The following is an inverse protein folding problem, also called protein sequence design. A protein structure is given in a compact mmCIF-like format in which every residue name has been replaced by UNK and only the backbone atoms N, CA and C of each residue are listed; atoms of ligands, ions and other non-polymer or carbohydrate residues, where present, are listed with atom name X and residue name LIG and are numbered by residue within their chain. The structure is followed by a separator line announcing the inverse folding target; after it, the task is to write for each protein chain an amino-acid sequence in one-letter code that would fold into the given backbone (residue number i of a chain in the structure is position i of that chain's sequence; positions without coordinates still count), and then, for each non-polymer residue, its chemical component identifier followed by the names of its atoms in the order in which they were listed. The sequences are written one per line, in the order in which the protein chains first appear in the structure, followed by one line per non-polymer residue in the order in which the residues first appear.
data_IF_066831385974
#
_entry.id   IF_066831385974
#
_cell.length_a   1.000
_cell.length_b   1.000
_cell.length_c   1.000
_cell.angle_alpha   90.00
_cell.angle_beta   90.00
_cell.angle_gamma   90.00
#
_symmetry.space_group_name_H-M   'P 1'
#
loop_
_entity.id
_entity.type
_entity.pdbx_description
1 polymer ?
#
# COMPACT_ATOMS: atom_id res chain seq x y z
N UNK A 1 -5.62 -7.11 13.31
CA UNK A 1 -4.05 -7.36 12.58
C UNK A 1 -4.86 -6.60 11.26
N UNK A 2 -3.83 -6.31 10.26
CA UNK A 2 -4.12 -6.07 8.80
C UNK A 2 -4.40 -7.15 8.32
N UNK A 3 -4.64 -6.87 6.83
CA UNK A 3 -4.80 -7.55 5.95
C UNK A 3 -4.42 -7.25 4.76
N UNK A 4 -3.58 -7.90 3.23
CA UNK A 4 -4.00 -7.60 2.17
C UNK A 4 -4.92 -8.15 1.66
N UNK A 5 -5.73 -7.32 0.61
CA UNK A 5 -7.21 -7.90 -0.54
C UNK A 5 -6.58 -7.69 -1.55
N UNK A 6 -6.14 -8.91 -2.46
CA UNK A 6 -6.25 -8.96 -4.35
C UNK A 6 -7.18 -8.97 -4.84
N UNK A 7 -7.73 -8.00 -5.78
CA UNK A 7 -8.69 -7.68 -6.56
C UNK A 7 -8.22 -7.83 -7.82
N UNK A 8 -9.07 -8.30 -9.19
CA UNK A 8 -8.83 -8.09 -10.25
C UNK A 8 -9.72 -6.60 -10.53
N UNK A 9 -8.50 -5.74 -11.75
CA UNK A 9 -9.55 -4.53 -11.64
C UNK A 9 -10.08 -4.47 -13.49
N UNK A 10 -11.04 -3.98 -13.57
CA UNK A 10 -11.57 -3.81 -14.95
C UNK A 10 -10.40 -4.21 -16.10
N UNK A 11 -9.26 -3.90 -15.91
CA UNK A 11 -8.13 -3.90 -17.24
C UNK A 11 -7.69 -5.64 -16.87
N UNK A 12 -8.63 -5.85 -16.74
CA UNK A 12 -8.00 -7.63 -16.25
C UNK A 12 -6.65 -7.54 -15.09
N UNK A 13 -5.69 -6.12 -14.67
CA UNK A 13 -4.63 -6.44 -14.24
C UNK A 13 -5.08 -6.88 -12.46
N UNK A 14 -4.52 -7.48 -11.68
CA UNK A 14 -4.33 -7.50 -10.24
C UNK A 14 -3.86 -6.63 -9.41
N UNK A 15 -4.96 -6.05 -8.32
CA UNK A 15 -4.27 -4.80 -7.54
C UNK A 15 -4.57 -5.45 -6.07
N UNK A 16 -3.88 -5.18 -4.91
CA UNK A 16 -3.62 -5.34 -3.34
C UNK A 16 -4.34 -3.80 -2.73
N UNK A 17 -5.33 -4.10 -2.03
CA UNK A 17 -5.08 -3.07 -0.94
C UNK A 17 -4.87 -3.72 0.77
N UNK A 18 -3.96 -2.87 1.05
CA UNK A 18 -3.92 -2.99 2.72
C UNK A 18 -4.83 -2.45 3.43
N UNK A 19 -5.95 -3.18 4.44
CA UNK A 19 -6.39 -2.63 5.03
C UNK A 19 -5.80 -2.90 6.39
N UNK A 20 -6.19 -1.22 7.26
CA UNK A 20 -6.09 -1.51 9.11
C UNK A 20 -6.82 -2.46 9.69
N UNK A 21 -6.71 -3.01 10.54
CA UNK A 21 -7.53 -4.08 11.68
C UNK A 21 -9.08 -3.32 11.45
N UNK A 22 -9.44 -2.07 11.22
CA UNK A 22 -11.02 -1.64 11.43
C UNK A 22 -11.62 -1.37 9.84
N UNK A 23 -10.37 -2.16 9.02
CA UNK A 23 -10.99 -2.45 7.74
C UNK A 23 -11.03 -0.93 7.08
N UNK A 24 -10.32 0.11 7.20
CA UNK A 24 -10.03 0.96 6.30
C UNK A 24 -8.71 0.85 5.26
N UNK A 25 -8.68 1.23 4.10
CA UNK A 25 -7.74 1.10 3.46
C UNK A 25 -6.45 2.32 3.83
N UNK A 26 -5.31 1.84 3.43
CA UNK A 26 -4.47 2.66 3.71
C UNK A 26 -3.39 2.38 3.16
N UNK A 27 -3.58 1.73 2.06
CA UNK A 27 -2.46 1.63 0.67
C UNK A 27 -2.84 0.49 -0.21
N UNK A 28 -3.03 1.14 -1.59
CA UNK A 28 -2.95 0.39 -2.42
C UNK A 28 -1.94 0.41 -3.46
N UNK A 29 -1.74 -0.43 -4.10
CA UNK A 29 -0.45 -0.54 -5.19
C UNK A 29 -1.69 -0.56 -6.99
N UNK A 30 -0.23 -0.51 -7.53
CA UNK A 30 -0.26 -0.37 -8.98
C UNK A 30 -0.75 -1.62 -9.15
N UNK A 31 -1.33 -1.38 -11.13
CA UNK A 31 -1.81 -2.90 -11.29
C UNK A 31 -0.84 -3.95 -11.83
N UNK A 32 -1.03 -4.76 -11.49
CA UNK A 32 0.28 -6.04 -11.80
C UNK A 32 -0.48 -6.54 -13.27
N UNK A 33 0.53 -7.36 -14.02
CA UNK A 33 -0.06 -7.81 -15.29
C UNK A 33 -0.28 -9.63 -14.32
N UNK A 34 0.22 -10.09 -13.77
CA UNK A 34 0.11 -11.04 -13.37
C UNK A 34 -0.25 -11.37 -11.70
N UNK A 35 -1.21 -12.19 -10.77
CA UNK A 35 -0.87 -12.81 -9.93
C UNK A 35 0.20 -12.84 -9.28
N UNK A 36 0.98 -13.77 -9.26
CA UNK A 36 2.37 -13.64 -8.90
C UNK A 36 3.10 -12.19 -8.49
N UNK A 37 3.63 -11.37 -9.36
CA UNK A 37 3.82 -9.87 -9.34
C UNK A 37 3.39 -9.27 -8.02
N UNK A 38 1.91 -9.48 -8.05
CA UNK A 38 0.81 -9.08 -7.27
C UNK A 38 1.31 -9.58 -5.90
N UNK A 39 1.19 -10.65 -5.88
CA UNK A 39 2.08 -11.11 -4.06
C UNK A 39 3.32 -10.74 -4.54
N UNK A 40 4.19 -10.79 -4.96
CA UNK A 40 5.48 -10.55 -4.82
C UNK A 40 5.52 -9.11 -4.21
N UNK A 41 4.79 -8.07 -5.11
CA UNK A 41 4.76 -6.79 -4.29
C UNK A 41 4.49 -6.60 -2.73
N UNK A 42 3.16 -7.71 -2.89
CA UNK A 42 2.71 -8.19 -1.22
C UNK A 42 3.90 -8.20 -0.24
N UNK A 43 4.67 -8.88 -1.10
CA UNK A 43 5.71 -9.25 0.29
C UNK A 43 7.05 -8.39 0.20
N UNK A 44 7.40 -7.25 -1.02
CA UNK A 44 7.79 -6.30 -0.61
C UNK A 44 7.33 -5.28 0.45
N UNK A 45 6.37 -4.99 0.26
CA UNK A 45 5.38 -4.07 1.05
C UNK A 45 5.54 -4.01 2.43
N UNK A 46 5.81 -5.86 2.98
CA UNK A 46 5.83 -6.10 4.35
C UNK A 46 7.01 -6.24 4.91
N UNK A 47 8.21 -6.18 3.70
CA UNK A 47 9.73 -5.83 3.97
C UNK A 47 10.08 -4.42 4.30
N UNK A 48 9.26 -3.62 3.04
CA UNK A 48 10.14 -2.36 3.10
C UNK A 48 9.34 -1.27 3.98
N UNK A 49 7.88 -1.80 4.80
CA UNK A 49 7.53 -1.30 5.17
C UNK A 49 8.13 -0.96 6.74
N UNK A 50 9.17 -1.22 7.22
CA UNK A 50 9.75 -1.07 8.22
C UNK A 50 10.45 0.10 8.30
N UNK A 51 11.20 0.41 6.56
CA UNK A 51 12.04 1.25 6.86
C UNK A 51 11.65 2.53 5.90
N UNK A 52 11.69 3.47 7.12
CA UNK A 52 11.21 4.57 6.97
C UNK A 52 12.13 5.55 5.76
N UNK A 53 12.73 5.24 5.45
CA UNK A 53 13.46 5.37 3.91
C UNK A 53 13.01 5.45 2.56
N UNK A 54 11.81 4.42 2.94
CA UNK A 54 11.24 3.49 1.72
C UNK A 54 9.92 4.51 1.40
N UNK A 55 9.38 5.62 2.54
CA UNK A 55 8.76 6.49 2.67
C UNK A 55 8.68 7.65 1.69
N UNK A 56 8.02 8.23 0.52
CA UNK A 56 8.10 9.22 -0.28
C UNK A 56 7.07 9.82 -0.01
N UNK A 57 7.24 10.85 1.33
CA UNK A 57 6.16 11.52 1.46
C UNK A 57 6.20 12.97 0.57
N UNK A 58 4.95 13.05 -0.24
CA UNK A 58 4.42 13.31 -0.77
C UNK A 58 3.25 15.14 -0.62
N UNK A 59 3.08 15.56 -1.61
CA UNK A 59 1.67 16.94 -1.72
C UNK A 59 1.12 17.30 -2.98
N UNK A 60 0.10 17.38 -2.99
CA UNK A 60 -0.36 16.49 -4.12
C UNK A 60 -0.91 18.23 -4.98
N UNK A 61 -1.12 18.59 -6.14
CA UNK A 61 -1.20 19.74 -6.70
C UNK A 61 -2.46 20.78 -5.64
N UNK A 62 -3.09 19.94 -5.70
CA UNK A 62 -4.36 20.01 -4.52
C UNK A 62 -4.01 20.72 -3.16
N UNK A 63 -2.77 20.35 -2.53
CA UNK A 63 -2.30 20.66 -0.78
C UNK A 63 -2.64 19.46 -0.50
N UNK A 64 -2.68 18.58 -1.03
CA UNK A 64 -3.55 17.31 0.21
C UNK A 64 -2.03 16.09 0.25
N UNK A 65 -1.63 16.12 1.42
CA UNK A 65 -0.59 15.54 1.48
C UNK A 65 -0.60 13.86 1.38
N UNK A 66 0.15 12.98 0.96
CA UNK A 66 0.32 11.88 0.70
C UNK A 66 1.45 11.13 0.85
N UNK A 67 1.45 9.84 0.47
CA UNK A 67 2.68 9.44 0.69
C UNK A 67 2.76 7.68 -0.61
N UNK A 68 3.91 7.70 -1.12
CA UNK A 68 4.13 6.25 -1.58
C UNK A 68 5.58 5.57 -1.06
N UNK A 69 5.12 3.83 -1.07
CA UNK A 69 6.04 3.05 -0.86
C UNK A 69 6.99 2.74 -2.02
N UNK A 70 8.25 2.51 -1.30
CA UNK A 70 9.22 2.00 -2.76
C UNK A 70 9.68 0.52 -2.43
N UNK A 71 9.65 -0.07 -3.48
CA UNK A 71 11.19 -0.92 -2.81
C UNK A 71 12.68 -0.69 -3.03
N UNK A 72 13.27 -1.89 -2.85
CA UNK A 72 14.75 -1.69 -2.60
C UNK A 72 14.95 -0.86 -3.84
N UNK A 73 14.84 -1.17 -5.12
CA UNK A 73 15.13 -0.78 -6.34
C UNK A 73 14.45 0.59 -6.90
N UNK A 74 13.35 0.81 -6.22
CA UNK A 74 12.73 2.41 -6.24
C UNK A 74 11.69 2.05 -6.55
N UNK A 75 11.18 1.40 -7.10
CA UNK A 75 9.72 1.14 -7.43
C UNK A 75 8.79 1.02 -6.63
N UNK A 76 7.38 1.99 -7.05
CA UNK A 76 6.36 2.05 -6.37
C UNK A 76 5.67 1.02 -5.90
N UNK A 77 5.59 0.35 -4.58
CA UNK A 77 4.83 -1.05 -4.73
C UNK A 77 3.92 -0.62 -3.52
N UNK A 78 3.36 0.99 -3.04
CA UNK A 78 2.03 1.40 -3.04
C UNK A 78 2.33 2.76 -2.75
N UNK A 79 1.01 3.23 -2.88
CA UNK A 79 0.05 4.35 -2.67
C UNK A 79 -0.81 4.73 -1.48
N UNK A 80 -0.55 5.73 -0.76
CA UNK A 80 -1.73 5.64 0.57
C UNK A 80 -2.86 7.20 -0.46
N UNK A 81 -3.96 6.75 -0.26
CA UNK A 81 -4.73 8.01 -0.02
C UNK A 81 -4.44 9.50 -0.27
N UNK A 82 -5.31 10.53 -0.62
CA UNK A 82 -4.81 11.73 -0.23
C UNK A 82 -5.66 12.23 0.97
N UNK A 83 -4.18 12.89 2.29
CA UNK A 83 -4.90 13.10 3.69
C UNK A 83 -5.37 14.61 3.79
N UNK A 84 -5.92 14.86 4.75
CA UNK A 84 -6.16 16.44 4.83
C UNK A 84 -5.07 17.04 5.48
N UNK A 85 -3.71 16.39 6.54
CA UNK A 85 -2.58 17.19 6.52
C UNK A 85 -1.74 16.24 6.49
N UNK A 86 -0.72 17.04 7.26
CA UNK A 86 0.56 15.72 7.26
C UNK A 86 0.95 15.06 8.58
N UNK A 87 -0.14 15.55 9.56
CA UNK A 87 -0.18 14.66 10.45
C UNK A 87 -0.73 13.60 10.61
N UNK A 88 -2.03 13.91 9.52
CA UNK A 88 -2.60 12.49 8.76
C UNK A 88 -1.91 11.66 8.07
N UNK A 89 -1.11 12.19 7.41
CA UNK A 89 -0.40 11.00 6.83
C UNK A 89 0.45 10.30 7.13
N UNK A 90 1.48 10.68 8.36
CA UNK A 90 2.19 10.00 9.37
C UNK A 90 1.27 9.72 10.09
N UNK A 91 0.36 9.32 10.63
CA UNK A 91 -0.27 8.37 11.41
C UNK A 91 -0.51 7.70 9.93
N UNK A 92 -0.89 7.92 9.05
CA UNK A 92 -1.14 6.67 7.91
C UNK A 92 -0.10 5.84 7.76
N UNK A 93 1.05 6.42 7.51
CA UNK A 93 2.64 5.52 7.72
C UNK A 93 2.85 4.43 8.65
N UNK A 94 2.58 5.10 9.75
CA UNK A 94 2.30 4.67 11.40
C UNK A 94 1.60 3.12 11.44
N UNK A 95 0.42 3.68 10.44
CA UNK A 95 -0.71 2.21 10.16
C UNK A 95 -0.25 1.32 9.50
N UNK A 96 0.48 1.75 8.47
CA UNK A 96 1.12 0.32 7.56
C UNK A 96 2.44 -0.04 7.91
N UNK A 97 3.24 0.98 9.05
CA UNK A 97 4.09 0.01 9.77
C UNK A 97 3.97 -1.23 10.44
N UNK A 98 2.57 -0.69 11.50
CA UNK A 98 1.65 -1.47 12.06
C UNK A 98 0.50 -3.09 11.54
N UNK A 99 0.46 -2.42 10.43
CA UNK A 99 -0.33 -4.11 9.90
C UNK A 99 0.15 -4.08 8.71
N UNK A 100 1.39 -4.11 7.90
CA UNK A 100 1.91 -4.72 6.94
C UNK A 100 2.72 -6.23 7.31
N UNK A 101 3.32 -6.28 8.68
CA UNK A 101 4.88 -7.18 8.36
C UNK A 101 3.40 -8.51 8.05
N UNK A 102 2.88 -8.94 9.43
CA UNK A 102 1.83 -9.80 9.71
C UNK A 102 0.85 -9.81 8.66
N UNK A 103 0.52 -9.20 8.30
CA UNK A 103 -1.23 -8.79 7.61
C UNK A 103 -1.39 -10.19 6.74
N UNK A 104 -2.08 -10.46 7.04
CA UNK A 104 -2.56 -11.95 6.27
C UNK A 104 -3.33 -11.77 4.59
N UNK A 105 -3.00 -12.41 3.63
CA UNK A 105 -3.16 -12.17 2.54
C UNK A 105 -4.79 -12.64 2.33
N UNK A 106 -5.53 -12.20 1.42
CA UNK A 106 -7.01 -12.74 0.67
C UNK A 106 -7.16 -12.18 -0.45
N UNK A 107 -7.66 -13.53 -0.71
CA UNK A 107 -7.67 -13.12 -2.61
C UNK A 107 -8.74 -13.43 -2.93
N UNK A 108 -10.10 -12.50 -3.77
CA UNK A 108 -11.25 -11.70 -4.40
C UNK A 108 -10.47 -11.74 -5.59
N UNK A 109 -10.20 -12.44 -6.33
CA UNK A 109 -9.65 -12.25 -8.02
C UNK A 109 -11.21 -13.54 -8.24
N UNK A 110 -11.92 -12.99 -9.46
CA UNK A 110 -12.53 -13.95 -10.36
C UNK A 110 -11.54 -15.17 -10.90
#
# INVERSE_FOLDING_TARGET
MGKFVITTRSNGEFQFNLKAGNGQTILTSEGYSTKSACTNGIESVKTNSQDDSRYDKKESSSGKPYFNLKAGNGQIIGASEMYESTSARDNGIASVKTNAPDATTEDQTA
#
